data_IF_567748956818
#
_entry.id   IF_567748956818
#
_cell.length_a   1.000
_cell.length_b   1.000
_cell.length_c   1.000
_cell.angle_alpha   90.00
_cell.angle_beta   90.00
_cell.angle_gamma   90.00
#
_symmetry.space_group_name_H-M   'P 1'
#
loop_
_entity.id
_entity.type
_entity.pdbx_description
1 polymer ?
#
# COMPACT_ATOMS: atom_id res chain seq x y z
N UNK A 1 34.85 -9.46 -1.32
CA UNK A 1 35.40 -9.13 -2.90
C UNK A 1 34.87 -8.42 -3.37
N UNK A 2 35.15 -7.23 -3.90
CA UNK A 2 34.24 -6.07 -4.70
C UNK A 2 34.50 -6.78 -6.07
N UNK A 3 32.81 -7.11 -6.18
CA UNK A 3 32.55 -7.66 -7.75
C UNK A 3 32.36 -6.25 -8.51
N UNK A 4 33.06 -5.86 -9.07
CA UNK A 4 33.27 -4.89 -10.16
C UNK A 4 32.61 -5.12 -11.47
N UNK A 5 31.53 -5.40 -11.57
CA UNK A 5 30.83 -6.02 -12.73
C UNK A 5 30.33 -4.77 -13.96
N UNK A 6 31.24 -3.35 -13.61
CA UNK A 6 31.33 -2.43 -14.76
C UNK A 6 32.44 -1.78 -14.76
N UNK A 7 33.36 -2.01 -15.89
CA UNK A 7 34.38 -1.56 -15.64
C UNK A 7 34.75 -0.25 -16.72
N UNK A 8 35.51 0.82 -16.53
CA UNK A 8 35.52 1.79 -16.91
C UNK A 8 36.72 1.51 -18.26
N UNK A 9 36.67 1.42 -19.79
CA UNK A 9 37.49 1.89 -20.72
C UNK A 9 38.25 2.54 -21.27
N UNK A 10 37.97 3.93 -20.80
CA UNK A 10 38.78 5.07 -21.23
C UNK A 10 37.72 6.03 -21.95
N UNK A 11 36.30 5.54 -22.19
CA UNK A 11 35.68 6.69 -22.68
C UNK A 11 34.34 7.33 -21.89
N UNK A 12 33.61 7.51 -21.95
CA UNK A 12 32.18 8.43 -21.53
C UNK A 12 31.30 7.27 -20.94
N UNK A 13 31.89 5.91 -21.50
CA UNK A 13 30.91 5.26 -20.65
C UNK A 13 31.39 4.19 -19.87
N UNK A 14 31.08 3.17 -18.92
CA UNK A 14 31.15 1.46 -18.77
C UNK A 14 30.73 0.57 -19.21
N UNK A 15 31.48 -0.46 -19.57
CA UNK A 15 31.55 -1.82 -19.92
C UNK A 15 31.05 -2.56 -18.50
N UNK A 16 30.49 -3.53 -19.15
CA UNK A 16 30.11 -4.95 -18.39
C UNK A 16 31.40 -5.71 -18.84
N UNK A 17 31.49 -6.10 -17.34
CA UNK A 17 32.70 -7.29 -17.78
C UNK A 17 32.25 -8.46 -18.09
N UNK A 18 32.69 -9.01 -19.07
CA UNK A 18 32.15 -10.13 -19.70
C UNK A 18 32.02 -11.54 -18.64
N UNK A 19 32.71 -11.67 -17.69
CA UNK A 19 32.41 -12.67 -17.00
C UNK A 19 30.54 -12.49 -16.31
N UNK A 20 29.97 -11.17 -16.90
CA UNK A 20 28.73 -10.98 -16.04
C UNK A 20 27.62 -10.72 -17.55
N UNK A 21 28.36 -10.66 -18.46
CA UNK A 21 27.72 -10.39 -19.93
C UNK A 21 26.32 -11.05 -20.33
N UNK A 22 26.42 -12.25 -20.15
CA UNK A 22 25.43 -13.15 -20.47
C UNK A 22 24.46 -13.80 -19.34
N UNK A 23 24.91 -13.65 -17.67
CA UNK A 23 24.45 -13.87 -16.72
C UNK A 23 22.96 -12.85 -16.19
N UNK A 24 21.73 -13.45 -15.64
CA UNK A 24 21.07 -12.72 -15.19
C UNK A 24 21.70 -11.48 -13.92
N UNK A 25 21.57 -10.44 -14.13
CA UNK A 25 22.25 -9.02 -12.83
C UNK A 25 21.87 -10.08 -11.68
N UNK A 26 20.20 -10.58 -10.94
CA UNK A 26 20.12 -11.43 -10.48
C UNK A 26 21.32 -12.51 -9.52
N UNK A 27 21.63 -13.12 -10.84
CA UNK A 27 22.47 -14.22 -9.97
C UNK A 27 23.52 -13.60 -10.30
N UNK A 28 24.06 -12.93 -10.49
CA UNK A 28 25.72 -12.14 -10.61
C UNK A 28 25.72 -11.08 -9.34
N UNK A 29 24.39 -10.67 -8.94
CA UNK A 29 24.37 -9.80 -7.42
C UNK A 29 23.20 -10.35 -6.70
N UNK A 30 23.86 -11.81 -6.22
CA UNK A 30 22.39 -12.50 -4.94
C UNK A 30 22.02 -11.49 -4.16
N UNK A 31 23.42 -11.25 -3.36
CA UNK A 31 23.18 -10.03 -1.95
C UNK A 31 22.75 -8.92 -2.28
N UNK A 32 22.44 -8.49 -3.59
CA UNK A 32 21.72 -7.22 -3.73
C UNK A 32 20.21 -7.57 -3.49
N UNK A 33 19.62 -8.49 -3.85
CA UNK A 33 18.45 -9.13 -3.69
C UNK A 33 18.05 -10.28 -3.12
N UNK A 34 18.04 -9.64 -1.68
CA UNK A 34 17.75 -11.06 -1.20
C UNK A 34 16.43 -11.30 -0.79
N UNK A 35 15.78 -10.51 -0.99
CA UNK A 35 13.91 -10.76 -0.71
C UNK A 35 13.18 -10.18 -2.34
N UNK A 36 13.97 -9.94 -3.05
CA UNK A 36 13.47 -9.61 -4.34
C UNK A 36 13.50 -10.34 -5.76
N UNK A 37 12.74 -10.36 -6.64
CA UNK A 37 12.99 -11.06 -8.12
C UNK A 37 12.72 -10.51 -8.97
N UNK A 38 13.54 -10.32 -9.99
CA UNK A 38 13.78 -9.13 -11.00
C UNK A 38 13.44 -10.11 -12.34
N UNK A 39 11.79 -9.93 -12.53
CA UNK A 39 11.73 -10.80 -14.12
C UNK A 39 10.59 -10.00 -14.79
N UNK A 40 11.36 -10.32 -16.25
CA UNK A 40 10.64 -9.43 -17.36
C UNK A 40 8.93 -9.63 -17.67
N UNK A 41 8.28 -9.35 -18.10
CA UNK A 41 6.89 -9.33 -18.43
C UNK A 41 6.42 -9.31 -20.25
N UNK A 42 6.81 -10.21 -21.18
CA UNK A 42 6.00 -9.97 -22.52
C UNK A 42 4.73 -9.61 -22.17
N UNK A 43 4.19 -8.42 -22.68
CA UNK A 43 3.26 -7.86 -22.82
C UNK A 43 2.12 -8.79 -23.79
N UNK A 44 3.36 -9.09 -25.03
CA UNK A 44 2.92 -9.87 -26.02
C UNK A 44 2.39 -11.44 -26.07
N UNK A 45 2.81 -11.62 -25.27
CA UNK A 45 3.08 -13.26 -25.19
C UNK A 45 1.94 -14.23 -24.64
N UNK A 46 0.65 -13.34 -24.38
CA UNK A 46 -0.32 -13.86 -23.90
C UNK A 46 -1.44 -12.76 -23.30
N UNK A 47 -2.89 -13.14 -23.20
CA UNK A 47 -3.48 -12.30 -22.54
C UNK A 47 -3.91 -12.43 -21.35
N UNK A 48 -4.16 -11.18 -20.57
CA UNK A 48 -3.91 -10.44 -19.32
C UNK A 48 -4.13 -11.53 -18.44
N UNK A 49 -5.02 -12.65 -18.59
CA UNK A 49 -5.15 -13.44 -17.34
C UNK A 49 -4.36 -14.81 -17.89
N UNK A 50 -3.53 -15.03 -18.38
CA UNK A 50 -2.84 -16.30 -19.12
C UNK A 50 -1.35 -15.37 -18.05
N UNK A 51 -1.37 -14.19 -18.33
CA UNK A 51 0.17 -13.31 -17.94
C UNK A 51 -0.19 -13.71 -15.84
N UNK A 52 -1.30 -13.08 -15.73
CA UNK A 52 -1.78 -13.36 -14.33
C UNK A 52 -1.95 -14.58 -13.42
N UNK A 53 -2.03 -15.53 -13.80
CA UNK A 53 -2.38 -16.73 -13.21
C UNK A 53 -0.95 -17.54 -13.78
N UNK A 54 0.30 -16.95 -14.37
CA UNK A 54 1.53 -17.74 -14.69
C UNK A 54 2.37 -16.91 -13.55
N UNK A 55 1.95 -15.90 -13.03
CA UNK A 55 2.64 -14.66 -12.41
C UNK A 55 2.02 -15.29 -11.00
N UNK A 56 0.61 -15.45 -10.96
CA UNK A 56 0.17 -16.14 -9.22
C UNK A 56 1.05 -17.40 -9.31
N UNK A 57 0.91 -18.39 -10.24
CA UNK A 57 2.01 -19.59 -9.98
C UNK A 57 3.11 -19.45 -9.42
N UNK A 58 4.01 -18.88 -9.70
CA UNK A 58 5.53 -18.27 -9.56
C UNK A 58 5.81 -17.98 -8.41
N UNK A 59 4.66 -16.82 -7.87
CA UNK A 59 5.03 -16.30 -6.80
C UNK A 59 5.24 -17.64 -5.35
N UNK A 60 4.35 -18.77 -5.23
CA UNK A 60 4.98 -19.14 -3.99
C UNK A 60 6.43 -20.13 -4.50
N UNK A 61 6.77 -20.27 -5.51
CA UNK A 61 8.00 -21.18 -6.25
C UNK A 61 9.01 -20.33 -5.70
N UNK A 62 9.15 -18.55 -6.32
CA UNK A 62 9.78 -17.68 -5.80
C UNK A 62 10.21 -17.53 -3.91
N UNK A 63 9.44 -17.34 -3.10
CA UNK A 63 9.46 -17.62 -2.28
C UNK A 63 10.00 -18.50 -1.74
N UNK A 64 9.62 -19.81 -1.81
CA UNK A 64 10.21 -20.60 -1.97
C UNK A 64 11.99 -21.36 -1.56
N UNK A 65 12.59 -21.08 -3.22
CA UNK A 65 13.76 -20.81 -3.36
C UNK A 65 14.70 -19.70 -2.46
N UNK A 66 13.69 -18.43 -2.52
CA UNK A 66 14.27 -17.48 -1.54
C UNK A 66 14.06 -17.40 -0.08
N UNK A 67 14.11 -18.69 0.49
CA UNK A 67 13.07 -18.80 2.17
C UNK A 67 12.79 -17.74 2.58
N UNK A 68 11.66 -17.07 2.14
CA UNK A 68 10.69 -16.37 2.77
C UNK A 68 9.33 -16.83 3.01
N UNK A 69 8.73 -16.61 3.83
CA UNK A 69 7.99 -16.69 4.40
C UNK A 69 6.36 -15.41 3.34
N UNK A 70 5.43 -16.01 3.41
CA UNK A 70 4.21 -15.19 3.15
C UNK A 70 3.80 -14.33 4.82
N UNK A 71 4.01 -13.05 4.50
CA UNK A 71 3.40 -12.26 5.48
C UNK A 71 1.79 -12.71 5.72
N UNK A 72 1.87 -13.09 7.00
CA UNK A 72 0.33 -13.22 7.35
C UNK A 72 -0.36 -11.96 6.74
N UNK A 73 -1.99 -11.90 6.08
CA UNK A 73 -2.37 -11.12 6.26
C UNK A 73 -2.76 -10.60 7.63
N UNK A 74 -2.25 -9.61 8.00
CA UNK A 74 -2.77 -9.31 9.63
C UNK A 74 -4.05 -9.14 9.38
N UNK A 75 -4.94 -9.41 10.61
CA UNK A 75 -6.50 -9.51 10.97
C UNK A 75 -7.06 -8.26 10.00
N UNK A 76 -6.92 -7.78 9.69
CA UNK A 76 -7.30 -6.51 9.17
C UNK A 76 -8.16 -6.45 7.61
N UNK A 77 -9.76 -6.96 7.84
CA UNK A 77 -10.50 -6.85 6.85
C UNK A 77 -11.06 -5.56 5.96
N UNK A 78 -9.94 -5.09 5.02
CA UNK A 78 -10.35 -3.89 4.43
C UNK A 78 -11.68 -4.35 3.39
N UNK A 79 -13.01 -3.85 3.54
CA UNK A 79 -13.93 -3.76 2.82
C UNK A 79 -14.80 -2.77 3.08
N UNK A 80 -16.25 -2.84 2.29
CA UNK A 80 -17.00 -2.10 2.26
C UNK A 80 -17.56 -1.16 3.32
N UNK A 81 -17.40 -1.54 4.47
CA UNK A 81 -17.67 -1.42 5.88
C UNK A 81 -16.60 -0.34 5.71
N UNK A 82 -15.03 -0.33 5.74
CA UNK A 82 -14.14 -0.19 6.01
C UNK A 82 -14.41 0.91 5.39
N UNK A 83 -14.60 1.34 4.07
CA UNK A 83 -14.75 2.46 3.52
C UNK A 83 -15.77 3.81 3.67
N UNK A 84 -17.33 3.15 4.37
CA UNK A 84 -17.91 3.74 4.90
C UNK A 84 -17.58 4.71 6.44
N UNK A 85 -16.55 3.63 6.86
CA UNK A 85 -15.78 4.23 7.90
C UNK A 85 -15.15 5.12 7.94
N UNK A 86 -14.17 4.79 6.67
CA UNK A 86 -13.80 5.72 6.83
C UNK A 86 -13.54 7.55 6.19
N UNK A 87 -15.14 7.71 5.19
CA UNK A 87 -15.55 8.68 4.65
C UNK A 87 -16.70 9.28 6.36
N UNK A 88 -17.30 8.74 7.09
CA UNK A 88 -18.24 9.09 8.33
C UNK A 88 -17.51 9.44 9.54
N UNK A 89 -15.99 8.62 9.50
CA UNK A 89 -15.16 9.10 10.34
C UNK A 89 -14.86 10.23 10.24
N UNK A 90 -15.05 10.78 9.21
CA UNK A 90 -13.62 12.01 8.59
C UNK A 90 -12.44 11.79 8.73
N UNK A 91 -12.18 10.58 8.51
CA UNK A 91 -10.60 9.63 8.57
C UNK A 91 -9.16 10.65 7.66
N UNK A 92 -9.66 10.79 6.41
CA UNK A 92 -8.76 11.72 5.46
C UNK A 92 -8.52 12.86 5.82
N UNK A 93 -9.69 13.85 6.01
CA UNK A 93 -9.83 15.14 7.31
C UNK A 93 -8.86 14.86 8.60
N UNK A 94 -8.57 14.18 8.96
CA UNK A 94 -8.53 13.91 10.68
C UNK A 94 -6.62 13.67 10.32
N UNK A 95 -6.73 12.79 9.09
CA UNK A 95 -5.35 12.35 9.12
C UNK A 95 -4.05 13.99 8.60
N UNK A 96 -4.83 14.98 7.85
CA UNK A 96 -4.54 16.01 7.20
C UNK A 96 -3.93 16.59 8.37
N UNK A 97 -5.07 16.48 9.35
CA UNK A 97 -4.95 17.31 10.97
C UNK A 97 -3.44 16.64 11.48
N UNK A 98 -3.38 15.55 11.56
CA UNK A 98 -2.74 14.79 12.60
C UNK A 98 -1.19 15.13 11.78
N UNK A 99 -1.30 14.77 10.52
CA UNK A 99 -0.25 15.08 9.20
C UNK A 99 0.53 16.51 9.80
N UNK A 100 -0.16 17.41 9.96
CA UNK A 100 0.28 19.06 10.20
C UNK A 100 0.57 19.42 11.13
N UNK A 101 -0.15 18.46 12.55
CA UNK A 101 0.21 18.31 13.59
C UNK A 101 1.97 18.32 13.99
N UNK A 102 2.27 16.83 13.87
CA UNK A 102 2.97 16.41 13.76
C UNK A 102 4.43 17.18 12.92
N UNK A 103 4.21 17.77 11.47
CA UNK A 103 4.95 19.23 11.22
C UNK A 103 4.88 20.17 11.93
N UNK A 104 3.92 20.46 12.99
CA UNK A 104 4.56 21.92 13.17
C UNK A 104 4.77 21.04 14.94
N UNK A 105 5.28 20.00 15.13
CA UNK A 105 5.38 19.73 16.55
C UNK A 105 4.47 19.61 17.49
N UNK A 106 3.24 20.13 17.41
CA UNK A 106 2.07 20.54 18.66
C UNK A 106 1.11 19.28 18.85
N UNK A 107 0.79 19.20 19.70
CA UNK A 107 -0.20 18.19 20.05
C UNK A 107 -1.92 18.74 20.08
N UNK A 108 -2.59 17.94 19.08
CA UNK A 108 -4.16 18.32 19.10
C UNK A 108 -4.85 17.36 19.86
N UNK A 109 -5.46 17.49 20.94
CA UNK A 109 -6.17 16.80 21.79
C UNK A 109 -7.53 16.30 20.86
N UNK A 110 -8.22 15.45 21.74
CA UNK A 110 -9.34 14.80 20.93
C UNK A 110 -10.85 15.79 21.05
N UNK A 111 -10.83 16.51 21.75
CA UNK A 111 -12.10 17.47 21.75
C UNK A 111 -11.42 18.34 21.37
N UNK A 112 -10.45 19.00 20.55
CA UNK A 112 -10.15 19.42 19.58
C UNK A 112 -10.19 18.81 17.99
N UNK A 113 -9.93 17.85 17.95
CA UNK A 113 -10.62 17.07 16.94
C UNK A 113 -11.70 16.91 16.69
N UNK A 114 -12.69 16.58 17.82
CA UNK A 114 -14.39 16.69 17.96
C UNK A 114 -14.84 18.08 17.18
N UNK A 115 -14.34 19.13 17.41
CA UNK A 115 -14.83 20.07 16.95
C UNK A 115 -14.36 20.91 15.79
N UNK A 116 -13.11 20.36 15.09
CA UNK A 116 -12.78 20.78 14.00
C UNK A 116 -12.89 19.68 13.09
N UNK A 117 -13.48 18.72 13.02
CA UNK A 117 -13.70 17.79 12.19
C UNK A 117 -15.15 18.15 12.12
N UNK A 118 -15.93 18.04 13.31
CA UNK A 118 -17.57 18.45 13.53
C UNK A 118 -18.14 19.53 13.77
N UNK A 119 -18.95 20.13 12.78
CA UNK A 119 -19.78 21.72 13.67
C UNK A 119 -21.20 21.34 13.52
N UNK A 120 -21.89 22.42 14.34
CA UNK A 120 -23.24 22.87 14.45
C UNK A 120 -24.23 22.18 13.04
N UNK A 121 -23.28 22.51 12.23
CA UNK A 121 -24.68 21.95 10.99
C UNK A 121 -24.86 20.44 10.78
N UNK A 122 -23.74 19.74 10.92
CA UNK A 122 -23.79 18.10 11.02
C UNK A 122 -25.01 17.63 11.81
N UNK A 123 -25.68 16.82 11.27
CA UNK A 123 -26.55 15.98 12.43
C UNK A 123 -25.69 15.03 13.50
N UNK A 124 -26.84 15.73 14.61
CA UNK A 124 -26.35 14.87 16.06
C UNK A 124 -25.56 13.79 15.99
N UNK A 125 -26.75 12.62 15.01
CA UNK A 125 -26.49 11.52 15.03
C UNK A 125 -24.81 11.27 14.01
N UNK A 126 -24.41 12.56 13.20
CA UNK A 126 -23.16 12.32 12.63
C UNK A 126 -21.89 12.86 13.11
N UNK A 127 -22.17 13.43 14.55
CA UNK A 127 -20.98 13.89 14.93
C UNK A 127 -20.71 13.20 15.75
N UNK A 128 -19.38 13.10 16.40
CA UNK A 128 -18.18 12.67 17.02
C UNK A 128 -17.95 13.13 18.35
N UNK A 129 -18.18 12.77 19.59
CA UNK A 129 -17.26 13.21 21.00
C UNK A 129 -15.92 12.45 20.94
N UNK A 130 -15.37 13.42 21.48
CA UNK A 130 -14.02 13.01 21.99
C UNK A 130 -13.47 11.99 22.78
N UNK A 131 -14.46 11.05 23.10
CA UNK A 131 -14.45 9.25 23.39
C UNK A 131 -14.46 9.02 22.39
N UNK A 132 -15.31 9.11 21.52
CA UNK A 132 -15.40 8.41 20.30
C UNK A 132 -13.85 8.58 19.27
N UNK A 133 -13.40 9.91 19.57
CA UNK A 133 -12.37 9.76 18.59
C UNK A 133 -11.38 9.30 18.80
N UNK A 134 -10.85 8.80 20.22
CA UNK A 134 -10.26 8.79 21.13
C UNK A 134 -10.51 7.01 20.69
N UNK A 135 -11.34 6.67 21.30
CA UNK A 135 -11.45 4.73 20.97
C UNK A 135 -11.45 4.28 20.08
N UNK A 136 -11.86 4.84 18.51
CA UNK A 136 -12.36 4.00 17.12
C UNK A 136 -11.54 5.16 16.02
N UNK A 137 -11.56 6.78 16.14
CA UNK A 137 -11.56 7.36 14.84
C UNK A 137 -10.02 7.69 14.36
N UNK A 138 -9.43 7.94 15.42
CA UNK A 138 -8.19 8.43 15.67
C UNK A 138 -7.30 6.76 15.74
N UNK A 139 -7.86 5.84 16.67
CA UNK A 139 -7.44 4.72 15.98
C UNK A 139 -7.09 4.20 14.48
N UNK A 140 -7.96 4.92 13.89
CA UNK A 140 -8.69 3.96 12.37
C UNK A 140 -7.30 4.96 11.78
N UNK A 141 -7.84 6.06 11.74
CA UNK A 141 -6.65 6.97 11.33
C UNK A 141 -5.17 6.63 10.80
N UNK A 142 -4.85 6.66 12.63
CA UNK A 142 -3.34 6.21 12.57
C UNK A 142 -3.15 4.64 11.54
N UNK A 143 -3.79 3.54 11.84
CA UNK A 143 -4.39 2.50 11.28
C UNK A 143 -4.17 2.34 9.71
N UNK A 144 -5.22 3.90 8.80
CA UNK A 144 -5.29 3.70 7.71
C UNK A 144 -4.01 4.19 7.09
N UNK A 145 -2.57 5.32 7.32
CA UNK A 145 -1.40 5.38 7.69
C UNK A 145 -0.67 4.35 7.72
N UNK A 146 -1.21 3.18 7.84
CA UNK A 146 0.08 2.18 7.48
C UNK A 146 0.39 1.27 5.58
N UNK A 147 1.11 1.01 5.76
CA UNK A 147 1.87 0.54 4.25
C UNK A 147 0.49 -0.97 4.08
N UNK A 148 0.16 -1.78 5.58
CA UNK A 148 -0.42 -3.20 4.90
C UNK A 148 -1.91 -2.39 5.23
N UNK A 149 -2.59 -1.20 5.24
CA UNK A 149 -3.56 -0.89 5.25
C UNK A 149 -4.03 -0.60 4.26
N UNK A 150 -2.79 0.21 3.51
CA UNK A 150 -2.65 0.68 1.85
C UNK A 150 -2.90 -0.72 1.04
N UNK A 151 -1.90 -1.72 1.50
CA UNK A 151 -2.15 -3.02 0.53
C UNK A 151 -3.38 -3.34 0.43
N UNK A 152 -3.77 -3.69 1.58
CA UNK A 152 -5.36 -4.35 1.69
C UNK A 152 -6.44 -3.51 0.71
N UNK A 153 -6.14 -1.85 0.74
CA UNK A 153 -6.91 -1.10 0.31
C UNK A 153 -6.76 -1.74 -1.47
N UNK A 154 -5.67 -1.80 -1.91
CA UNK A 154 -5.50 -1.92 -3.23
C UNK A 154 -5.72 -2.97 -3.24
N UNK A 155 -5.74 -4.38 -2.52
CA UNK A 155 -6.55 -5.71 -2.87
C UNK A 155 -7.83 -5.62 -3.61
N UNK A 156 -8.27 -5.04 -1.95
CA UNK A 156 -9.76 -4.94 -2.31
C UNK A 156 -10.55 -3.84 -3.48
N UNK A 157 -9.63 -2.90 -4.22
CA UNK A 157 -10.15 -2.32 -4.86
C UNK A 157 -9.87 -2.78 -6.70
N UNK A 158 -8.71 -3.95 -6.50
CA UNK A 158 -8.45 -5.11 -7.65
C UNK A 158 -9.11 -5.81 -7.84
N UNK A 159 -9.29 -6.43 -6.82
CA UNK A 159 -10.90 -7.82 -6.63
C UNK A 159 -11.86 -6.94 -7.00
N UNK A 160 -12.36 -5.58 -6.82
CA UNK A 160 -13.75 -5.02 -7.09
C UNK A 160 -13.41 -3.89 -8.30
N UNK A 161 -12.99 -4.42 -8.96
CA UNK A 161 -12.80 -3.27 -10.41
C UNK A 161 -14.03 -2.27 -10.49
N UNK A 162 -14.88 -2.85 -10.69
CA UNK A 162 -16.36 -1.32 -10.95
C UNK A 162 -16.47 -0.63 -9.87
N UNK A 163 -15.84 -1.00 -8.72
CA UNK A 163 -15.84 0.32 -7.63
C UNK A 163 -14.65 1.07 -8.07
N UNK A 164 -13.56 1.34 -8.89
CA UNK A 164 -12.93 2.22 -9.38
C UNK A 164 -13.54 3.24 -10.32
N UNK A 165 -14.66 2.67 -11.15
CA UNK A 165 -15.89 3.84 -11.90
C UNK A 165 -16.64 4.64 -10.73
N UNK A 166 -17.20 3.88 -9.98
CA UNK A 166 -17.89 4.82 -9.08
C UNK A 166 -17.61 5.77 -7.98
N UNK A 167 -18.73 6.56 -7.78
CA UNK A 167 -18.93 7.81 -7.06
C UNK A 167 -18.80 6.93 -5.26
N UNK A 168 -17.98 7.21 -4.86
CA UNK A 168 -18.23 7.23 -3.19
C UNK A 168 -19.29 6.83 -2.30
N UNK A 169 -20.03 7.73 -2.87
CA UNK A 169 -21.47 8.65 -2.38
C UNK A 169 -22.44 7.05 -3.06
N UNK A 170 -22.37 6.29 -3.54
CA UNK A 170 -22.90 4.67 -3.91
C UNK A 170 -22.56 3.95 -3.61
N UNK A 171 -21.34 3.68 -3.14
CA UNK A 171 -20.33 2.69 -2.69
C UNK A 171 -20.53 2.53 -1.63
N UNK A 172 -20.71 3.73 -0.54
CA UNK A 172 -21.33 3.32 0.69
C UNK A 172 -22.66 2.81 1.19
N UNK A 173 -23.24 3.20 -0.18
CA UNK A 173 -25.00 2.80 -0.62
C UNK A 173 -24.92 1.21 -0.22
N UNK A 174 -23.45 0.55 -0.56
CA UNK A 174 -23.78 -1.06 -1.16
C UNK A 174 -23.54 -1.91 0.57
N UNK A 175 -23.44 -1.12 1.69
CA UNK A 175 -23.13 -1.82 2.82
C UNK A 175 -24.78 -1.71 3.56
N UNK A 176 -25.73 -1.05 2.71
CA UNK A 176 -26.66 -1.06 3.17
C UNK A 176 -27.50 -1.58 3.36
#
# INVERSE_FOLDING_TARGET
MKREMYFWSGGDGYAVNKEFEEKPVSESMPDQFPRTVMFEINLASGTDEEIAESLKAALPQWRKIKGIEENPLESVRFGYGTIKKLINYRVIPMLDILVWAAIKKIRVSDDRLSRLLYTDDDAESEMRLPQQIKDTDRPLALKASTIDFIRQFHFFINKNNHLKKMKISDVIKLTD
#
